data_IF_779208802726
#
_entry.id   IF_779208802726
#
_cell.length_a   1.000
_cell.length_b   1.000
_cell.length_c   1.000
_cell.angle_alpha   90.00
_cell.angle_beta   90.00
_cell.angle_gamma   90.00
#
_symmetry.space_group_name_H-M   'P 1'
#
loop_
_entity.id
_entity.type
_entity.pdbx_description
1 polymer ?
#
# COMPACT_ATOMS: atom_id res chain seq x y z
N UNK A 1 18.97 -12.78 -4.10
CA UNK A 1 19.63 -11.69 -4.04
C UNK A 1 19.31 -10.54 -4.93
N UNK A 2 19.53 -10.79 -6.03
CA UNK A 2 19.00 -9.84 -6.92
C UNK A 2 17.82 -9.73 -7.55
N UNK A 3 16.63 -10.37 -6.81
CA UNK A 3 15.63 -9.96 -7.34
C UNK A 3 14.28 -9.25 -6.44
N UNK A 4 15.27 -9.59 -5.50
CA UNK A 4 14.80 -8.43 -4.18
C UNK A 4 15.23 -6.51 -4.23
N UNK A 5 16.09 -6.82 -5.16
CA UNK A 5 16.99 -5.44 -5.67
C UNK A 5 15.71 -4.89 -6.69
N UNK A 6 15.64 -5.47 -7.54
CA UNK A 6 14.46 -5.59 -9.00
C UNK A 6 13.16 -4.92 -8.54
N UNK A 7 12.84 -5.78 -7.50
CA UNK A 7 11.74 -5.47 -6.91
C UNK A 7 11.21 -4.71 -6.31
N UNK A 8 12.36 -4.12 -5.29
CA UNK A 8 12.30 -2.99 -4.73
C UNK A 8 12.42 -1.36 -5.52
N UNK A 9 13.61 -1.74 -6.26
CA UNK A 9 13.65 -0.67 -7.35
C UNK A 9 12.39 -0.53 -8.20
N UNK A 10 11.92 -1.75 -8.80
CA UNK A 10 10.33 -0.80 -9.63
C UNK A 10 9.17 -0.62 -8.25
N UNK A 11 9.75 -1.01 -7.03
CA UNK A 11 8.23 -0.34 -6.09
C UNK A 11 8.61 1.14 -5.80
N UNK A 12 9.64 1.21 -5.61
CA UNK A 12 10.27 2.61 -5.72
C UNK A 12 10.11 3.72 -6.98
N UNK A 13 10.34 3.06 -7.85
CA UNK A 13 9.96 3.94 -9.34
C UNK A 13 8.38 4.04 -9.31
N UNK A 14 7.73 3.12 -8.75
CA UNK A 14 6.28 3.00 -9.03
C UNK A 14 5.51 4.21 -8.10
N UNK A 15 6.42 4.06 -6.55
CA UNK A 15 5.85 5.09 -5.49
C UNK A 15 6.07 6.56 -6.11
N UNK A 16 6.90 7.04 -6.64
CA UNK A 16 7.63 8.08 -7.75
C UNK A 16 5.85 8.51 -8.38
N UNK A 17 4.97 7.79 -8.70
CA UNK A 17 4.21 8.23 -9.10
C UNK A 17 2.38 7.82 -8.83
N UNK A 18 2.38 8.03 -7.44
CA UNK A 18 1.58 8.29 -6.46
C UNK A 18 1.63 9.45 -6.23
N UNK A 19 0.33 9.66 -6.21
CA UNK A 19 -0.43 11.36 -5.57
C UNK A 19 0.17 11.31 -3.88
N UNK A 20 0.06 12.81 -3.37
CA UNK A 20 0.86 12.51 -1.89
C UNK A 20 -0.47 12.39 -1.37
N UNK A 21 -1.83 11.88 -1.14
CA UNK A 21 -2.61 11.30 -0.55
C UNK A 21 -2.79 9.84 -0.58
N UNK A 22 -2.14 9.28 -1.59
CA UNK A 22 -1.77 7.71 -2.12
C UNK A 22 -0.70 7.40 -1.23
N UNK A 23 0.26 8.52 -1.09
CA UNK A 23 1.78 8.06 0.10
C UNK A 23 1.47 8.38 1.19
N UNK A 24 0.44 9.17 1.35
CA UNK A 24 0.58 9.09 3.12
C UNK A 24 -0.77 8.41 3.56
N UNK A 25 -1.49 7.67 2.12
CA UNK A 25 -2.20 6.25 3.03
C UNK A 25 -1.57 4.99 3.41
N UNK A 26 -0.44 4.97 2.33
CA UNK A 26 0.12 3.39 2.46
C UNK A 26 1.21 3.88 3.93
N UNK A 27 1.61 5.16 4.03
CA UNK A 27 2.57 5.16 5.09
C UNK A 27 1.78 4.80 6.47
N UNK A 28 0.60 5.62 6.55
CA UNK A 28 -0.44 4.94 7.85
C UNK A 28 -0.78 3.63 7.76
N UNK A 29 -0.95 3.02 7.07
CA UNK A 29 -1.12 1.87 6.74
C UNK A 29 -0.14 0.83 7.50
N UNK A 30 1.24 1.31 6.62
CA UNK A 30 2.44 0.88 7.48
C UNK A 30 2.32 1.09 9.06
N UNK A 31 2.38 2.23 9.42
CA UNK A 31 2.17 2.59 10.40
C UNK A 31 1.15 1.67 11.61
N UNK A 32 0.07 1.95 11.17
CA UNK A 32 -1.07 0.69 11.95
C UNK A 32 -0.61 -0.46 11.95
N UNK A 33 0.01 -1.12 10.84
CA UNK A 33 0.38 -2.84 10.80
C UNK A 33 1.59 -2.11 11.82
N UNK A 34 2.30 -1.44 12.08
CA UNK A 34 3.58 -1.74 13.03
C UNK A 34 2.92 -1.76 14.60
N UNK A 35 2.07 -0.61 14.52
CA UNK A 35 1.55 -0.45 15.77
C UNK A 35 0.14 -1.74 16.10
N UNK A 36 -0.41 -2.28 15.62
CA UNK A 36 -1.33 -3.39 15.64
C UNK A 36 -0.48 -4.22 16.06
N UNK A 37 0.91 -4.89 15.95
CA UNK A 37 1.83 -5.71 15.63
C UNK A 37 1.49 -6.84 15.27
N UNK A 38 0.41 -7.35 13.78
CA UNK A 38 -0.12 -7.98 13.30
C UNK A 38 0.82 -8.20 11.96
N UNK A 39 1.81 -6.75 11.53
CA UNK A 39 2.78 -7.04 10.48
C UNK A 39 1.51 -6.91 9.29
N UNK A 40 2.31 -6.95 8.16
CA UNK A 40 1.22 -6.11 6.92
C UNK A 40 1.33 -8.06 6.08
N UNK A 41 0.21 -8.70 6.25
CA UNK A 41 0.10 -9.54 5.87
C UNK A 41 -1.23 -9.39 4.64
N UNK A 42 -1.21 -10.36 3.60
CA UNK A 42 -2.43 -10.35 2.48
C UNK A 42 -3.55 -11.33 2.91
N UNK A 43 -4.09 -11.67 4.16
CA UNK A 43 -5.07 -12.04 4.39
C UNK A 43 -5.97 -10.80 5.24
N UNK A 44 -5.24 -10.04 6.15
CA UNK A 44 -5.80 -9.24 7.57
C UNK A 44 -5.58 -8.16 6.71
N UNK A 45 -6.90 -7.17 6.98
CA UNK A 45 -7.31 -5.91 6.51
C UNK A 45 -6.11 -4.91 7.14
N UNK A 46 -5.61 -3.48 6.49
CA UNK A 46 -5.19 -2.63 7.99
C UNK A 46 -6.15 -1.96 7.76
N UNK A 47 -6.67 -1.30 8.69
CA UNK A 47 -7.39 -0.58 9.32
C UNK A 47 -6.72 1.03 9.34
N UNK A 48 -7.24 2.11 8.67
CA UNK A 48 -6.69 3.42 9.15
C UNK A 48 -8.13 4.03 8.76
N UNK A 49 -8.12 5.05 10.12
CA UNK A 49 -9.51 5.99 10.52
C UNK A 49 -8.84 7.53 10.01
N UNK A 50 -9.79 8.04 9.57
CA UNK A 50 -10.37 9.17 8.86
C UNK A 50 -9.12 10.37 10.47
N UNK A 51 -9.79 9.66 10.93
CA UNK A 51 -9.05 10.48 12.69
C UNK A 51 -7.35 10.61 12.70
N UNK A 52 -6.64 9.37 12.30
CA UNK A 52 -5.65 9.26 12.06
C UNK A 52 -4.89 10.14 11.42
N UNK A 53 -5.44 10.31 10.30
CA UNK A 53 -5.30 11.39 8.91
C UNK A 53 -5.41 12.70 9.12
N UNK A 54 -6.41 12.96 10.01
CA UNK A 54 -6.68 14.58 10.61
C UNK A 54 -5.45 14.66 11.70
N UNK A 55 -5.12 13.66 12.31
CA UNK A 55 -3.99 14.39 13.24
C UNK A 55 -3.03 14.04 12.92
N UNK A 56 -2.52 13.13 11.64
CA UNK A 56 -1.20 12.88 11.73
C UNK A 56 -0.38 14.35 10.38
N UNK A 57 -1.80 14.54 9.26
CA UNK A 57 -1.40 15.64 8.39
C UNK A 57 -2.26 17.45 8.84
N UNK A 58 -2.92 17.04 9.36
CA UNK A 58 -3.85 18.51 10.13
C UNK A 58 -4.33 18.92 8.91
N UNK A 59 -5.27 18.09 8.12
CA UNK A 59 -6.72 18.01 6.87
C UNK A 59 -7.89 18.50 7.80
N UNK A 60 -8.74 18.96 6.68
CA UNK A 60 -9.94 19.58 7.47
C UNK A 60 -10.64 18.07 7.16
N UNK A 61 -11.46 17.78 8.75
CA UNK A 61 -12.38 16.84 8.94
C UNK A 61 -13.03 16.25 8.21
N UNK A 62 -13.79 17.35 7.24
CA UNK A 62 -15.00 17.22 6.83
C UNK A 62 -14.80 16.40 5.24
N UNK A 63 -13.34 16.76 4.91
CA UNK A 63 -12.58 16.32 3.47
C UNK A 63 -11.69 15.32 3.59
N UNK A 64 -11.39 14.52 4.78
CA UNK A 64 -10.10 14.17 5.20
C UNK A 64 -10.43 12.23 5.10
N UNK A 65 -12.18 11.95 5.49
CA UNK A 65 -13.04 10.68 4.84
C UNK A 65 -13.22 10.85 3.45
N UNK A 66 -13.74 11.61 2.31
CA UNK A 66 -13.41 11.36 1.37
C UNK A 66 -11.86 11.34 0.13
N UNK A 67 -11.29 11.83 0.65
CA UNK A 67 -9.67 12.07 0.27
C UNK A 67 -9.41 10.45 0.60
N UNK A 68 -9.26 9.62 1.63
CA UNK A 68 -8.90 8.32 2.26
C UNK A 68 -9.52 7.60 1.02
N UNK A 69 -10.96 7.48 0.82
CA UNK A 69 -11.53 6.95 0.09
C UNK A 69 -11.38 6.45 -1.16
N UNK A 70 -10.72 8.16 -1.77
CA UNK A 70 -10.59 8.21 -3.47
C UNK A 70 -9.19 7.57 -3.38
N UNK A 71 -8.12 8.41 -2.53
CA UNK A 71 -6.98 7.32 -2.85
C UNK A 71 -6.87 6.14 -2.45
N UNK A 72 -7.84 5.27 -1.57
CA UNK A 72 -7.69 3.83 -1.93
C UNK A 72 -8.62 3.63 -3.55
N UNK A 73 -9.49 4.08 -4.04
CA UNK A 73 -9.97 3.54 -5.55
C UNK A 73 -8.55 3.55 -6.34
N UNK A 74 -7.85 4.56 -6.27
CA UNK A 74 -6.82 5.12 -7.01
C UNK A 74 -5.59 3.99 -7.39
N UNK A 75 -5.12 3.86 -5.47
CA UNK A 75 -4.30 2.71 -5.39
C UNK A 75 -4.74 1.44 -5.89
N UNK A 76 -6.36 1.05 -5.75
CA UNK A 76 -6.49 -0.04 -6.11
C UNK A 76 -6.82 -0.39 -7.95
N UNK A 77 -7.07 0.81 -8.34
CA UNK A 77 -6.53 1.00 -9.61
C UNK A 77 -5.03 0.67 -10.63
N UNK A 78 -4.19 1.16 -9.45
CA UNK A 78 -3.03 1.10 -10.22
C UNK A 78 -2.53 -0.01 -10.02
N UNK A 79 -1.57 -0.80 -10.78
CA UNK A 79 -0.43 -1.36 -10.95
C UNK A 79 0.97 -1.17 -11.19
N UNK A 80 1.92 -2.01 -11.25
CA UNK A 80 3.44 -2.12 -11.69
C UNK A 80 3.53 -3.17 -11.97
N UNK A 81 4.63 -3.49 -12.87
CA UNK A 81 5.45 -4.16 -13.52
C UNK A 81 6.91 -4.72 -12.74
N UNK A 82 7.28 -5.72 -12.62
CA UNK A 82 8.51 -5.98 -12.18
C UNK A 82 9.09 -7.30 -13.24
N UNK A 83 10.46 -7.56 -12.84
CA UNK A 83 11.12 -8.77 -13.42
C UNK A 83 11.56 -9.45 -12.33
N UNK A 84 11.48 -11.22 -12.28
CA UNK A 84 11.81 -12.37 -11.87
C UNK A 84 12.44 -13.12 -12.60
N UNK A 85 13.55 -13.76 -12.53
CA UNK A 85 14.26 -15.20 -12.77
C UNK A 85 13.45 -16.31 -12.74
N UNK A 86 12.53 -16.79 -13.12
CA UNK A 86 12.10 -17.99 -13.24
C UNK A 86 13.28 -19.27 -12.76
N UNK A 87 12.31 -20.36 -11.70
CA UNK A 87 13.06 -21.82 -11.98
C UNK A 87 14.13 -22.46 -12.85
N UNK A 88 13.82 -22.02 -14.27
CA UNK A 88 14.58 -22.14 -15.32
C UNK A 88 16.02 -21.17 -15.30
N UNK A 89 15.84 -20.32 -14.82
CA UNK A 89 16.97 -19.20 -15.15
C UNK A 89 16.14 -18.24 -16.39
N UNK A 90 15.22 -18.08 -16.79
CA UNK A 90 14.35 -17.23 -17.69
C UNK A 90 13.97 -16.09 -17.30
N UNK A 91 13.62 -15.06 -17.62
CA UNK A 91 13.27 -13.89 -17.11
C UNK A 91 11.73 -14.13 -17.23
N UNK A 92 10.88 -13.16 -16.54
CA UNK A 92 9.32 -13.72 -15.78
C UNK A 92 8.90 -11.91 -15.74
N UNK A 93 8.15 -11.49 -16.71
CA UNK A 93 7.57 -9.89 -16.18
C UNK A 93 6.36 -10.22 -15.44
N UNK A 94 6.50 -10.11 -14.24
CA UNK A 94 4.90 -9.96 -13.23
C UNK A 94 4.63 -8.68 -13.32
N UNK A 95 3.66 -8.87 -13.33
CA UNK A 95 2.21 -7.35 -13.39
C UNK A 95 1.43 -7.76 -12.14
N UNK A 96 1.26 -6.95 -11.43
CA UNK A 96 0.72 -6.96 -10.05
C UNK A 96 0.11 -5.09 -9.45
N UNK A 97 -0.41 -5.28 -8.36
CA UNK A 97 -1.39 -4.55 -7.90
C UNK A 97 -0.76 -4.28 -6.69
N UNK A 98 -1.04 -2.79 -6.56
CA UNK A 98 -0.80 -2.48 -4.84
C UNK A 98 -1.83 -3.25 -3.59
N UNK A 99 -2.79 -2.81 -4.05
CA UNK A 99 -3.86 -3.60 -2.92
C UNK A 99 -4.65 -4.74 -3.59
N UNK A 100 -4.91 -5.65 -3.12
CA UNK A 100 -5.67 -6.74 -3.57
C UNK A 100 -7.15 -6.52 -3.24
N UNK A 101 -7.11 -5.79 -2.14
CA UNK A 101 -8.82 -5.42 -1.48
C UNK A 101 -9.07 -4.08 -0.91
N UNK A 102 -10.02 -3.51 -1.03
CA UNK A 102 -10.60 -1.87 -0.21
C UNK A 102 -12.11 -2.30 0.29
N UNK A 103 -12.02 -2.03 1.73
CA UNK A 103 -13.28 -1.69 1.56
C UNK A 103 -13.42 -0.78 2.58
N UNK A 104 -14.94 0.03 2.82
CA UNK A 104 -15.32 1.36 3.32
C UNK A 104 -16.09 1.11 4.71
N UNK A 105 -15.88 1.83 5.59
CA UNK A 105 -17.33 1.66 6.11
C UNK A 105 -17.49 3.08 6.60
N UNK A 106 -18.80 3.65 5.97
CA UNK A 106 -19.34 4.88 6.37
C UNK A 106 -19.93 6.14 7.32
N UNK A 107 -19.78 5.11 8.15
CA UNK A 107 -20.36 5.28 9.77
C UNK A 107 -19.23 5.39 10.38
N UNK A 108 -18.28 4.19 10.71
CA UNK A 108 -16.82 4.55 11.36
C UNK A 108 -16.03 5.39 10.63
N UNK A 109 -16.16 6.41 9.52
CA UNK A 109 -15.10 6.93 8.27
C UNK A 109 -14.02 6.10 8.68
N UNK A 110 -13.95 5.12 8.26
CA UNK A 110 -12.71 4.26 8.25
C UNK A 110 -12.81 3.50 7.00
N UNK A 111 -12.01 3.39 6.52
CA UNK A 111 -11.26 2.65 5.00
C UNK A 111 -10.07 1.69 5.66
N UNK A 112 -10.46 0.03 5.09
CA UNK A 112 -9.79 -0.91 5.01
C UNK A 112 -9.11 -1.77 3.81
N UNK A 113 -7.81 -1.88 3.96
CA UNK A 113 -7.01 -2.40 2.54
C UNK A 113 -6.21 -3.47 2.86
N UNK A 114 -5.88 -4.41 1.91
CA UNK A 114 -5.32 -5.29 2.06
C UNK A 114 -4.36 -5.19 0.33
N UNK A 115 -2.89 -5.42 1.07
CA UNK A 115 -1.85 -5.26 0.76
C UNK A 115 -1.83 -6.89 -0.32
N UNK A 116 -1.56 -6.25 -2.00
CA UNK A 116 -1.18 -7.52 -2.82
C UNK A 116 0.22 -8.53 -2.09
N UNK A 117 0.11 -9.36 -1.98
CA UNK A 117 1.21 -10.78 -2.35
C UNK A 117 2.39 -10.30 -2.62
N UNK A 118 2.27 -9.70 -3.79
CA UNK A 118 3.77 -9.08 -3.98
C UNK A 118 4.77 -8.00 -3.35
N UNK A 119 3.62 -7.43 -2.41
CA UNK A 119 4.42 -6.27 -1.70
C UNK A 119 4.76 -7.34 -0.29
N UNK A 120 4.85 -8.24 -0.63
CA UNK A 120 5.26 -9.14 0.79
C UNK A 120 6.68 -9.43 0.91
N UNK A 121 7.46 -9.19 -0.24
CA UNK A 121 8.57 -10.08 -0.94
C UNK A 121 9.65 -8.51 -0.53
N UNK A 122 9.49 -7.61 -0.17
CA UNK A 122 10.40 -6.82 0.76
C UNK A 122 10.52 -6.78 2.23
N UNK A 123 11.73 -7.14 2.55
CA UNK A 123 12.19 -7.34 4.38
C UNK A 123 12.53 -5.25 4.67
N UNK A 124 12.42 -4.75 3.94
CA UNK A 124 13.84 -3.52 3.93
C UNK A 124 12.87 -2.40 2.96
N UNK A 125 11.71 -2.66 2.91
CA UNK A 125 11.45 -1.28 1.08
C UNK A 125 10.41 -0.36 2.11
N UNK A 126 9.58 -0.66 2.90
CA UNK A 126 8.48 0.27 4.21
C UNK A 126 8.88 0.90 5.35
N UNK A 127 10.40 0.72 5.66
CA UNK A 127 11.11 0.83 6.71
C UNK A 127 12.24 2.09 6.87
N UNK A 128 12.20 2.86 5.47
CA UNK A 128 13.37 3.36 5.55
C UNK A 128 12.37 4.83 4.96
#
# INVERSE_FOLDING_TARGET
>A
MRDLVVKDNALINASYNLDLVEQRLVLLAIVEARESGRGINANDPLEVHAESYINQFNVARQTAYQALKDACKDLFARQFSYQEINKRGNVENVLSRWVSEIRYIDDEATVKLIFAPAMRGGPTCLNN
#
